data_IF_923747624195
#
_entry.id   IF_923747624195
#
_cell.length_a   1.000
_cell.length_b   1.000
_cell.length_c   1.000
_cell.angle_alpha   90.00
_cell.angle_beta   90.00
_cell.angle_gamma   90.00
#
_symmetry.space_group_name_H-M   'P 1'
#
loop_
_entity.id
_entity.type
_entity.pdbx_description
1 polymer ?
#
# COMPACT_ATOMS: atom_id res chain seq x y z
N UNK A 1 -2.98 -21.46 -18.36
CA UNK A 1 -2.63 -19.84 -18.50
C UNK A 1 -4.27 -19.12 -18.14
N UNK A 2 -4.34 -18.53 -17.16
CA UNK A 2 -6.19 -17.66 -16.66
C UNK A 2 -6.82 -19.08 -16.02
N UNK A 3 -6.39 -18.43 -14.37
CA UNK A 3 -7.74 -18.59 -13.25
C UNK A 3 -6.93 -17.58 -12.28
N UNK A 4 -6.92 -16.34 -12.90
CA UNK A 4 -7.20 -15.42 -11.87
C UNK A 4 -9.13 -15.22 -11.21
N UNK A 5 -9.03 -16.42 -9.84
CA UNK A 5 -10.33 -16.24 -9.52
C UNK A 5 -10.33 -14.44 -8.74
N UNK A 6 -11.35 -13.76 -9.84
CA UNK A 6 -11.90 -12.77 -8.98
C UNK A 6 -12.45 -13.03 -7.62
N UNK A 7 -12.34 -12.87 -6.67
CA UNK A 7 -12.38 -13.30 -5.48
C UNK A 7 -13.30 -12.06 -4.95
N UNK A 8 -14.05 -10.65 -5.62
CA UNK A 8 -14.54 -9.48 -5.58
C UNK A 8 -15.98 -9.34 -5.54
N UNK A 9 -16.88 -9.98 -4.41
CA UNK A 9 -17.78 -10.25 -4.34
C UNK A 9 -18.42 -10.21 -2.90
N UNK A 10 -17.75 -9.66 -2.23
CA UNK A 10 -17.84 -9.63 -0.73
C UNK A 10 -18.13 -7.80 -0.11
N UNK A 11 -17.13 -7.45 -0.87
CA UNK A 11 -16.81 -6.06 0.23
C UNK A 11 -16.61 -5.03 -1.19
N UNK A 12 -18.01 -4.40 -2.04
CA UNK A 12 -17.95 -3.14 -3.16
C UNK A 12 -18.49 -2.58 -2.47
N UNK A 13 -19.10 -2.16 -0.95
CA UNK A 13 -19.40 -0.88 -0.58
C UNK A 13 -18.66 0.01 0.40
N UNK A 14 -17.98 -0.25 0.80
CA UNK A 14 -17.57 0.55 1.71
C UNK A 14 -16.21 -0.09 2.08
N UNK A 15 -14.96 -0.84 1.21
CA UNK A 15 -13.26 -0.77 1.30
C UNK A 15 -12.44 0.33 1.10
N UNK A 16 -12.47 0.92 2.64
CA UNK A 16 -11.77 1.80 3.08
C UNK A 16 -9.70 1.97 3.26
N UNK A 17 -9.53 0.23 3.12
CA UNK A 17 -8.32 0.08 3.38
C UNK A 17 -7.80 -0.43 1.74
N UNK A 18 -6.91 -0.02 1.13
CA UNK A 18 -6.05 -0.35 0.14
C UNK A 18 -4.76 -0.89 0.33
N UNK A 19 -4.53 -2.27 0.01
CA UNK A 19 -3.01 -2.41 -0.11
C UNK A 19 -2.22 -2.14 -0.96
N UNK A 20 -0.84 -1.81 -0.33
CA UNK A 20 0.09 -0.71 -1.01
C UNK A 20 0.52 -1.46 -2.44
N UNK A 21 0.60 -2.92 -2.14
CA UNK A 21 1.60 -3.65 -2.96
C UNK A 21 0.55 -4.77 -4.27
N UNK A 22 -0.11 -4.66 -3.97
CA UNK A 22 -1.55 -5.41 -4.80
C UNK A 22 -2.96 -4.32 -4.72
N UNK A 23 -3.79 -5.44 -5.89
CA UNK A 23 -5.05 -4.38 -6.19
C UNK A 23 -6.01 -4.81 -5.05
N UNK A 24 -5.94 -5.50 -3.66
CA UNK A 24 -6.46 -5.83 -3.18
C UNK A 24 -7.54 -4.64 -1.79
N UNK A 25 -8.43 -4.95 -1.78
CA UNK A 25 -8.35 -3.85 -0.88
C UNK A 25 -9.57 -4.46 0.16
N UNK A 26 -9.97 -3.97 1.30
CA UNK A 26 -9.99 -4.54 2.81
C UNK A 26 -11.37 -3.27 3.55
N UNK A 27 -12.55 -4.34 3.96
CA UNK A 27 -13.27 -3.44 5.33
C UNK A 27 -12.64 -3.72 6.41
N UNK A 28 -12.81 -2.30 7.58
CA UNK A 28 -12.66 -2.93 8.83
C UNK A 28 -12.52 -4.14 9.43
N UNK A 29 -13.52 -4.58 9.25
CA UNK A 29 -14.33 -5.98 9.91
C UNK A 29 -13.66 -6.54 8.64
N UNK A 30 -13.33 -6.86 7.84
CA UNK A 30 -12.86 -7.94 6.69
C UNK A 30 -11.15 -7.70 7.08
N UNK A 31 -10.38 -6.97 7.50
CA UNK A 31 -9.30 -7.41 7.82
C UNK A 31 -8.96 -8.65 8.42
N UNK A 32 -8.17 -9.35 7.77
CA UNK A 32 -7.45 -10.51 7.91
C UNK A 32 -6.95 -10.50 9.87
N UNK A 33 -7.05 -11.67 10.75
CA UNK A 33 -6.65 -11.43 11.33
C UNK A 33 -5.27 -12.03 11.07
N UNK A 34 -4.49 -11.19 11.45
CA UNK A 34 -2.75 -11.49 10.94
C UNK A 34 -2.00 -10.15 11.04
N UNK A 35 -0.41 -10.45 10.51
CA UNK A 35 0.00 -9.34 10.36
C UNK A 35 -0.21 -7.72 8.99
N UNK A 36 -0.59 -7.03 9.87
CA UNK A 36 -0.81 -6.11 8.61
C UNK A 36 -0.18 -5.05 8.78
N UNK A 37 0.14 -4.02 8.28
CA UNK A 37 1.13 -2.84 7.92
C UNK A 37 -0.04 -1.79 8.14
N UNK A 38 0.10 -0.80 8.50
CA UNK A 38 -0.67 -0.17 8.59
C UNK A 38 0.23 1.32 7.93
N UNK A 39 0.25 1.81 6.89
CA UNK A 39 0.77 2.80 6.20
C UNK A 39 0.20 4.09 6.57
N UNK A 40 -1.00 4.38 6.28
CA UNK A 40 -1.56 5.69 6.74
C UNK A 40 -2.25 6.10 5.63
N UNK A 41 -3.08 7.44 5.55
CA UNK A 41 -3.51 7.86 4.79
C UNK A 41 -2.45 8.33 3.48
N UNK A 42 -1.47 8.82 3.61
CA UNK A 42 -1.02 9.24 2.39
C UNK A 42 0.54 8.56 2.25
N UNK A 43 0.85 8.09 1.04
CA UNK A 43 1.92 7.53 0.35
C UNK A 43 2.75 8.34 0.01
N UNK A 44 3.94 8.29 0.34
CA UNK A 44 5.41 9.38 0.07
C UNK A 44 5.50 9.63 -1.65
N UNK A 45 5.34 8.30 -2.38
CA UNK A 45 5.17 8.27 -3.99
C UNK A 45 4.23 9.19 -4.44
N UNK A 46 3.04 9.16 -3.82
CA UNK A 46 1.84 9.84 -4.23
C UNK A 46 2.00 11.32 -3.77
N UNK A 47 2.61 11.96 -2.88
CA UNK A 47 2.99 13.43 -2.60
C UNK A 47 4.06 13.30 -3.29
N UNK A 48 5.53 12.94 -3.94
CA UNK A 48 6.35 13.15 -4.94
C UNK A 48 6.00 13.41 -6.15
N UNK A 49 4.25 13.20 -6.44
CA UNK A 49 3.40 13.23 -7.64
C UNK A 49 2.88 14.25 -7.45
N UNK A 50 2.31 14.63 -6.62
CA UNK A 50 1.54 16.04 -5.95
C UNK A 50 -0.13 15.62 -6.25
N UNK A 51 -0.06 14.44 -6.01
CA UNK A 51 -1.41 14.04 -5.56
C UNK A 51 -1.89 14.04 -3.94
N UNK A 52 -2.88 14.87 -3.79
CA UNK A 52 -3.20 15.35 -2.46
C UNK A 52 -3.80 14.06 -1.94
N UNK A 53 -3.45 14.24 -0.42
CA UNK A 53 -4.17 12.54 0.42
C UNK A 53 -5.72 12.56 -0.04
N UNK A 54 -6.35 11.39 -0.68
CA UNK A 54 -8.04 11.44 -0.49
C UNK A 54 -8.15 10.61 0.92
N UNK A 55 -8.82 11.85 2.05
CA UNK A 55 -8.96 11.37 3.02
C UNK A 55 -10.15 10.55 3.40
N UNK A 56 -10.71 9.51 2.51
CA UNK A 56 -11.58 8.47 2.53
C UNK A 56 -10.54 7.07 1.63
N UNK A 57 -9.49 7.24 1.74
CA UNK A 57 -8.47 6.01 1.39
C UNK A 57 -7.26 5.84 2.31
N UNK A 58 -7.44 4.76 3.17
CA UNK A 58 -6.15 4.54 4.05
C UNK A 58 -5.24 3.19 3.05
N UNK A 59 -3.67 3.61 3.16
CA UNK A 59 -3.06 2.53 2.24
C UNK A 59 -2.58 1.45 3.81
N UNK A 60 -2.93 -0.18 3.33
CA UNK A 60 -2.05 -0.60 4.30
C UNK A 60 -0.73 -1.56 3.26
N UNK A 61 -0.20 -2.84 4.12
CA UNK A 61 0.07 -4.20 3.53
C UNK A 61 -0.60 -5.24 4.17
N UNK A 62 -1.36 -5.88 3.29
CA UNK A 62 -2.06 -7.03 3.47
C UNK A 62 -0.79 -8.12 3.91
N UNK A 63 -1.98 -9.29 4.58
CA UNK A 63 -1.01 -10.44 4.77
C UNK A 63 -0.83 -10.81 3.52
N UNK A 64 -1.08 -11.14 2.65
CA UNK A 64 -0.67 -12.05 1.44
C UNK A 64 0.46 -11.49 0.84
N UNK A 65 0.80 -10.13 1.02
CA UNK A 65 2.04 -9.18 0.49
C UNK A 65 3.27 -9.59 1.89
N UNK A 66 2.85 -9.73 3.16
CA UNK A 66 3.95 -9.96 4.12
C UNK A 66 4.31 -11.33 3.72
N UNK A 67 3.26 -12.57 3.14
CA UNK A 67 3.66 -13.72 3.47
C UNK A 67 4.83 -14.17 1.74
N UNK A 68 4.01 -13.25 0.69
CA UNK A 68 4.71 -12.75 -0.77
C UNK A 68 6.28 -12.23 -0.06
N UNK A 69 6.43 -11.54 0.98
CA UNK A 69 7.93 -10.85 1.50
C UNK A 69 8.58 -11.12 2.12
N UNK A 70 8.04 -12.84 2.83
CA UNK A 70 8.22 -13.11 3.93
C UNK A 70 9.35 -14.67 2.81
N UNK A 71 8.51 -14.78 1.73
CA UNK A 71 9.30 -16.13 1.09
C UNK A 71 9.71 -15.34 0.14
N UNK A 72 9.99 -14.38 -0.78
CA UNK A 72 10.77 -13.42 -1.52
C UNK A 72 11.28 -12.37 -0.28
N UNK A 73 12.50 -12.84 0.08
CA UNK A 73 13.11 -11.42 1.09
C UNK A 73 14.14 -10.19 -0.32
N UNK A 74 14.50 -10.94 -1.31
CA UNK A 74 14.99 -10.51 -2.82
C UNK A 74 14.04 -9.20 -2.65
N UNK A 75 12.84 -9.42 -2.96
CA UNK A 75 11.48 -8.38 -3.71
C UNK A 75 11.00 -7.45 -2.73
N UNK A 76 11.47 -8.00 -1.13
CA UNK A 76 11.26 -7.27 -0.32
C UNK A 76 12.60 -5.75 -0.31
N UNK A 77 13.69 -6.00 -0.01
CA UNK A 77 14.78 -4.93 -0.52
C UNK A 77 14.52 -3.83 -1.49
N UNK A 78 14.26 -4.83 -2.88
CA UNK A 78 14.24 -3.80 -3.67
C UNK A 78 13.08 -3.12 -3.66
N UNK A 79 11.81 -3.15 -2.97
CA UNK A 79 10.71 -2.75 -2.77
C UNK A 79 11.36 -1.12 -1.56
N UNK A 80 11.92 -2.09 -0.56
CA UNK A 80 12.11 -1.41 0.18
C UNK A 80 13.22 0.27 -0.18
N UNK A 81 13.98 -0.36 -1.33
CA UNK A 81 15.06 1.20 -1.92
C UNK A 81 14.00 1.98 -2.44
N UNK A 82 13.59 1.27 -3.22
CA UNK A 82 12.47 2.70 -4.38
C UNK A 82 11.58 3.34 -3.33
N UNK A 83 10.84 2.72 -2.01
CA UNK A 83 10.26 3.45 -1.27
C UNK A 83 11.17 4.94 -0.27
N UNK A 84 12.59 4.51 -0.21
CA UNK A 84 13.30 5.24 0.44
C UNK A 84 13.95 6.69 0.04
N UNK A 85 13.99 5.94 -1.85
CA UNK A 85 14.36 6.55 -2.65
C UNK A 85 13.40 7.97 -3.19
N UNK A 86 12.19 7.23 -2.90
CA UNK A 86 10.41 8.05 -3.07
C UNK A 86 10.39 9.03 -1.52
N UNK A 87 10.85 8.71 -0.61
CA UNK A 87 10.78 9.56 0.30
C UNK A 87 11.94 10.27 0.56
N UNK A 88 12.93 9.80 0.30
CA UNK A 88 14.27 10.76 0.22
C UNK A 88 13.93 12.35 -0.88
N UNK A 89 13.29 11.42 -1.91
CA UNK A 89 12.75 12.76 -2.92
C UNK A 89 11.81 13.49 -2.30
N UNK A 90 11.03 12.92 -1.64
CA UNK A 90 10.02 13.93 -0.93
C UNK A 90 10.59 14.94 0.31
N UNK A 91 11.49 14.79 0.91
CA UNK A 91 11.94 15.10 2.00
C UNK A 91 12.92 16.16 1.00
N UNK A 92 13.44 16.44 0.06
CA UNK A 92 14.19 17.15 -0.26
C UNK A 92 13.77 18.11 -1.57
N UNK A 93 12.33 17.77 -1.84
CA UNK A 93 10.99 18.98 -2.44
C UNK A 93 10.44 19.70 -1.68
N UNK A 94 10.37 19.14 -0.24
CA UNK A 94 9.81 19.75 0.95
C UNK A 94 10.50 20.38 1.75
N UNK A 95 12.30 20.67 1.43
CA UNK A 95 12.79 21.72 2.30
C UNK A 95 13.29 22.94 1.57
N UNK A 96 12.71 22.65 0.02
CA UNK A 96 13.22 23.60 -1.56
C UNK A 96 12.16 24.97 -1.44
N UNK A 97 10.78 24.19 -0.85
CA UNK A 97 10.03 25.65 -0.41
C UNK A 97 10.13 26.13 0.85
N UNK A 98 11.16 26.45 1.24
CA UNK A 98 11.33 28.06 2.43
C UNK A 98 12.10 28.96 1.59
#
# INVERSE_FOLDING_TARGET
MHSVALRADVCLHWCHHRCQTCPQAFCEDCLPDGEIDAIGDVLPEFAVLGYMAKSNAYYIRCHDCHEHFRENPSDWQAWQKEMRETEAKLEAMSANDI
#
